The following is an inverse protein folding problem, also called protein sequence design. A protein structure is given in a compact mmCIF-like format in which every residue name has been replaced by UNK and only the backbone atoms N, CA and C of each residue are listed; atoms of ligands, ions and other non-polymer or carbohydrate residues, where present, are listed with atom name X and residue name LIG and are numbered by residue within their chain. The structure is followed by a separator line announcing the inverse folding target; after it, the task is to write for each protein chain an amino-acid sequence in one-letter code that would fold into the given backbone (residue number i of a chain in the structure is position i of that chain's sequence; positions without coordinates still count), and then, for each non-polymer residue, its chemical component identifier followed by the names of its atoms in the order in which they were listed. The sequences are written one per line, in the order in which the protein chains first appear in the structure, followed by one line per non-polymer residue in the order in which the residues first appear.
data_IF_432448719313
#
_entry.id   IF_432448719313
#
_cell.length_a   1.000
_cell.length_b   1.000
_cell.length_c   1.000
_cell.angle_alpha   90.00
_cell.angle_beta   90.00
_cell.angle_gamma   90.00
#
_symmetry.space_group_name_H-M   'P 1'
#
loop_
_entity.id
_entity.type
_entity.pdbx_description
1 polymer ?
#
# COMPACT_ATOMS: atom_id res chain seq x y z
N UNK A 1 17.60 -7.08 12.60
CA UNK A 1 18.37 -6.29 12.75
C UNK A 1 17.40 -4.89 12.22
N UNK A 2 17.84 -3.75 13.34
CA UNK A 2 17.70 -2.48 12.90
C UNK A 2 18.72 -2.05 11.50
N UNK A 3 18.53 -0.85 10.79
CA UNK A 3 17.48 0.12 10.42
C UNK A 3 16.88 0.26 9.19
N UNK A 4 16.24 1.00 8.78
CA UNK A 4 15.52 1.07 7.49
C UNK A 4 14.90 2.29 7.49
N UNK A 5 15.14 3.01 6.53
CA UNK A 5 14.80 4.83 5.82
C UNK A 5 14.91 4.26 4.28
N UNK A 6 13.41 3.79 3.66
CA UNK A 6 13.68 3.29 2.14
C UNK A 6 12.76 4.28 1.74
N UNK A 7 13.46 5.20 0.81
CA UNK A 7 13.26 5.58 -0.77
C UNK A 7 14.22 5.25 -1.72
N UNK A 8 13.33 4.37 -2.50
CA UNK A 8 14.18 3.27 -3.51
C UNK A 8 14.56 4.43 -4.87
N UNK A 9 13.62 5.54 -5.10
CA UNK A 9 13.80 5.98 -6.21
C UNK A 9 13.09 7.15 -6.18
N UNK A 10 13.75 8.56 -6.87
CA UNK A 10 13.64 9.73 -6.74
C UNK A 10 13.22 10.01 -8.29
N UNK A 11 13.30 9.25 -9.34
CA UNK A 11 12.93 9.14 -10.54
C UNK A 11 11.26 8.62 -10.92
N UNK A 12 10.58 9.59 -11.30
CA UNK A 12 9.20 9.37 -11.31
C UNK A 12 8.87 8.54 -13.04
N UNK A 13 8.14 7.18 -12.66
CA UNK A 13 7.95 6.15 -13.65
C UNK A 13 6.85 6.63 -15.04
N UNK A 14 6.80 8.16 -15.39
CA UNK A 14 6.15 8.60 -16.09
C UNK A 14 6.83 8.26 -17.40
N UNK A 15 7.93 8.50 -18.09
CA UNK A 15 8.04 7.49 -19.34
C UNK A 15 7.61 6.42 -19.79
N UNK A 16 7.51 5.35 -18.37
CA UNK A 16 7.16 4.21 -18.66
C UNK A 16 5.53 4.04 -19.31
N UNK A 17 5.31 3.50 -20.70
CA UNK A 17 3.95 3.79 -20.96
C UNK A 17 3.11 2.11 -20.85
N UNK A 18 3.94 1.16 -20.44
CA UNK A 18 3.48 -0.17 -19.92
C UNK A 18 3.18 0.20 -18.21
N UNK A 19 1.68 -0.05 -17.93
CA UNK A 19 0.25 -0.42 -16.92
C UNK A 19 1.03 -1.11 -16.11
N UNK A 20 0.78 -2.29 -16.71
CA UNK A 20 1.79 -3.46 -15.31
C UNK A 20 3.30 -3.40 -15.00
N UNK A 21 4.53 -2.91 -15.79
CA UNK A 21 5.61 -2.60 -15.91
C UNK A 21 5.72 -1.41 -14.58
N UNK A 22 4.44 -0.53 -15.32
CA UNK A 22 4.50 0.64 -14.01
C UNK A 22 4.05 0.16 -12.19
N UNK A 23 2.99 -0.32 -12.60
CA UNK A 23 2.32 -0.89 -11.03
C UNK A 23 3.37 -1.47 -10.45
N UNK A 24 3.83 -2.99 -11.36
CA UNK A 24 4.93 -3.26 -10.81
C UNK A 24 6.20 -2.94 -9.86
N UNK A 25 6.61 -1.85 -10.71
CA UNK A 25 7.65 -0.88 -10.27
C UNK A 25 7.09 0.04 -8.84
N UNK A 26 5.94 0.59 -9.04
CA UNK A 26 5.40 1.04 -8.06
C UNK A 26 5.40 0.73 -7.14
N UNK A 27 4.32 -1.17 -7.08
CA UNK A 27 4.21 -1.81 -5.75
C UNK A 27 5.21 -2.12 -5.31
N UNK A 28 6.14 -2.64 -5.65
CA UNK A 28 8.33 -2.64 -5.32
C UNK A 28 8.48 -1.77 -4.08
N UNK A 29 8.11 -0.19 -4.59
CA UNK A 29 8.87 0.85 -4.47
C UNK A 29 8.23 1.25 -3.04
N UNK A 30 6.72 0.91 -3.00
CA UNK A 30 5.86 1.70 -1.61
C UNK A 30 6.30 0.24 -0.93
N UNK A 31 7.09 -0.68 -1.10
CA UNK A 31 7.24 -2.16 0.19
C UNK A 31 5.85 -2.86 -0.04
N UNK A 32 4.92 -3.37 -1.14
CA UNK A 32 3.78 -3.95 -0.63
C UNK A 32 4.09 -4.81 -1.19
N UNK A 33 5.18 -5.00 -2.35
CA UNK A 33 6.00 -6.59 -2.51
C UNK A 33 7.25 -6.62 -1.63
N UNK A 34 7.59 -8.00 -1.40
CA UNK A 34 8.68 -8.10 -0.49
C UNK A 34 10.18 -7.75 -1.48
N UNK A 35 10.91 -7.54 -1.38
CA UNK A 35 12.16 -7.37 -2.71
C UNK A 35 12.36 -9.12 -3.05
N UNK A 36 12.79 -8.88 -4.23
CA UNK A 36 12.72 -10.18 -4.91
C UNK A 36 11.35 -11.45 -4.99
N UNK A 37 10.37 -10.33 -4.82
CA UNK A 37 8.38 -11.33 -4.90
C UNK A 37 8.93 -12.59 -5.78
N UNK A 38 9.43 -13.35 -5.61
CA UNK A 38 8.63 -14.52 -6.37
C UNK A 38 7.31 -15.13 -5.52
N UNK A 39 6.50 -15.44 -6.36
CA UNK A 39 5.15 -16.43 -6.17
C UNK A 39 5.35 -17.44 -5.66
N UNK A 40 5.50 -18.12 -4.59
CA UNK A 40 5.62 -19.01 -3.82
C UNK A 40 4.45 -19.90 -3.83
N UNK A 41 3.23 -19.48 -4.82
CA UNK A 41 2.07 -20.25 -4.95
C UNK A 41 2.07 -21.14 -6.33
N UNK A 42 1.04 -21.71 -7.03
CA UNK A 42 0.79 -22.01 -8.83
C UNK A 42 1.36 -20.86 -9.80
N UNK A 43 1.35 -19.58 -8.94
CA UNK A 43 1.21 -18.48 -10.39
C UNK A 43 2.60 -18.61 -10.85
N UNK A 44 2.74 -18.17 -12.11
CA UNK A 44 3.98 -18.35 -13.25
C UNK A 44 4.77 -16.82 -12.82
N UNK A 45 4.40 -15.93 -12.80
CA UNK A 45 4.68 -14.37 -12.88
C UNK A 45 3.91 -13.44 -11.94
N UNK A 46 4.27 -12.47 -11.85
CA UNK A 46 3.90 -11.52 -10.34
C UNK A 46 2.73 -11.09 -10.73
N UNK A 47 2.16 -11.03 -12.55
CA UNK A 47 0.78 -10.32 -13.26
C UNK A 47 -0.11 -11.28 -12.32
N UNK A 48 -0.13 -12.92 -12.42
CA UNK A 48 -0.68 -14.19 -11.51
C UNK A 48 -1.00 -14.08 -10.59
N UNK A 49 0.12 -13.71 -9.81
CA UNK A 49 0.08 -13.81 -8.33
C UNK A 49 -1.69 -12.79 -7.66
N UNK A 50 -1.72 -13.93 -6.08
CA UNK A 50 -2.72 -12.73 -5.65
C UNK A 50 -2.40 -11.38 -5.40
N UNK A 51 -1.46 -11.08 -4.83
CA UNK A 51 -1.73 -9.59 -4.84
C UNK A 51 -1.81 -8.61 -5.58
N UNK A 52 -0.68 -8.96 -6.74
CA UNK A 52 -0.91 -8.45 -8.19
C UNK A 52 -2.15 -8.13 -8.46
N UNK A 53 -3.15 -8.96 -8.78
CA UNK A 53 -4.53 -9.07 -8.77
C UNK A 53 -5.57 -8.91 -8.15
N UNK A 54 -5.13 -8.58 -6.92
CA UNK A 54 -5.85 -8.27 -6.44
C UNK A 54 -5.58 -6.37 -6.17
N UNK A 55 -4.91 -6.02 -6.51
CA UNK A 55 -4.50 -4.57 -6.28
C UNK A 55 -4.84 -4.01 -8.35
N UNK A 56 -4.38 -4.82 -9.10
CA UNK A 56 -4.76 -4.36 -9.76
C UNK A 56 -6.64 -4.46 -10.68
N UNK A 57 -7.11 -5.97 -10.74
CA UNK A 57 -8.25 -6.20 -10.65
C UNK A 57 -9.46 -5.70 -9.96
N UNK A 58 -9.26 -5.44 -8.62
CA UNK A 58 -10.06 -4.93 -7.84
C UNK A 58 -9.94 -4.07 -7.29
N UNK A 59 -8.73 -3.07 -7.37
CA UNK A 59 -8.61 -2.01 -6.59
C UNK A 59 -8.84 -0.46 -7.52
N UNK A 60 -7.33 -0.75 -8.31
CA UNK A 60 -7.28 0.05 -9.43
C UNK A 60 -8.23 -0.22 -10.65
N UNK A 61 -8.40 -1.18 -11.41
CA UNK A 61 -9.15 -1.43 -12.00
C UNK A 61 -11.37 -0.69 -11.80
N UNK A 62 -11.04 -0.82 -10.31
CA UNK A 62 -12.51 0.08 -9.68
C UNK A 62 -12.19 0.67 -8.27
N UNK A 63 -11.63 1.79 -8.81
CA UNK A 63 -11.27 2.53 -7.35
C UNK A 63 -11.89 2.95 -6.73
N UNK A 64 -13.51 3.00 -7.44
CA UNK A 64 -14.63 3.49 -6.41
C UNK A 64 -15.57 2.19 -5.66
N UNK A 65 -15.48 1.00 -6.44
CA UNK A 65 -16.01 -0.28 -5.76
C UNK A 65 -15.50 -0.58 -4.19
N UNK A 66 -16.68 -0.90 -3.17
CA UNK A 66 -16.43 -1.46 -2.03
C UNK A 66 -16.63 -3.10 -2.65
N UNK A 67 -15.24 -3.47 -1.79
CA UNK A 67 -15.43 -5.09 -2.05
C UNK A 67 -14.86 -5.01 -0.65
N UNK A 68 -16.34 -6.54 -0.30
CA UNK A 68 -16.27 -7.23 1.09
C UNK A 68 -14.77 -8.32 0.66
N UNK A 69 -14.22 -8.93 1.80
CA UNK A 69 -13.78 -10.11 1.86
C UNK A 69 -13.77 -11.21 1.08
N UNK A 70 -15.19 -11.62 1.33
CA UNK A 70 -15.60 -12.55 0.45
C UNK A 70 -15.75 -12.59 -1.07
N UNK A 71 -16.33 -11.27 -1.50
CA UNK A 71 -16.30 -11.22 -2.80
C UNK A 71 -14.55 -11.32 -3.27
N UNK A 72 -13.27 -11.28 -2.60
CA UNK A 72 -12.07 -10.93 -3.01
C UNK A 72 -11.36 -12.13 -2.56
N UNK A 73 -12.08 -12.86 -1.79
CA UNK A 73 -11.09 -14.09 -1.69
C UNK A 73 -11.58 -15.56 -2.74
N UNK A 74 -13.37 -14.94 -3.39
CA UNK A 74 -13.75 -16.09 -4.24
C UNK A 74 -13.56 -15.77 -5.58
N UNK A 75 -13.46 -14.10 -5.93
CA UNK A 75 -12.54 -13.90 -7.37
C UNK A 75 -11.03 -13.92 -7.36
N UNK A 76 -10.52 -14.34 -6.57
CA UNK A 76 -8.58 -13.91 -6.36
C UNK A 76 -8.49 -15.65 -6.67
N UNK A 77 -9.90 -16.53 -5.78
CA UNK A 77 -9.42 -17.88 -5.66
C UNK A 77 -8.19 -18.25 -4.48
N UNK A 78 -8.45 -17.68 -3.54
CA UNK A 78 -7.68 -17.28 -2.24
C UNK A 78 -8.34 -17.66 -0.95
N UNK A 79 -7.65 -17.65 0.05
CA UNK A 79 -8.14 -17.80 1.05
C UNK A 79 -8.83 -16.12 1.87
N UNK A 80 -9.53 -16.07 3.03
CA UNK A 80 -9.96 -14.86 3.37
C UNK A 80 -8.80 -14.42 4.30
N UNK A 81 -7.61 -15.40 5.10
CA UNK A 81 -6.68 -14.91 5.60
C UNK A 81 -5.52 -14.34 4.91
N UNK A 82 -5.41 -14.91 3.69
CA UNK A 82 -4.52 -14.14 2.33
C UNK A 82 -4.94 -13.20 2.05
N UNK A 83 -6.63 -12.77 1.69
CA UNK A 83 -7.03 -11.47 1.60
C UNK A 83 -6.66 -10.46 2.95
N UNK A 84 -7.01 -10.72 3.81
CA UNK A 84 -6.72 -9.79 5.34
C UNK A 84 -5.00 -9.32 5.34
N UNK A 85 -4.36 -10.01 4.71
CA UNK A 85 -3.01 -9.76 4.66
C UNK A 85 -2.64 -8.61 4.00
N UNK A 86 -3.35 -8.84 3.02
CA UNK A 86 -3.00 -7.28 1.52
C UNK A 86 -3.70 -6.56 2.05
N UNK A 87 -5.31 -6.66 2.71
CA UNK A 87 -5.53 -5.32 3.14
C UNK A 87 -5.03 -4.77 4.42
N UNK A 88 -4.55 -5.21 5.76
CA UNK A 88 -4.17 -4.73 6.32
C UNK A 88 -2.65 -3.94 6.09
N UNK A 89 -1.95 -3.85 5.09
CA UNK A 89 -0.96 -3.66 4.62
C UNK A 89 -1.61 -2.28 3.86
N UNK A 90 -2.42 -2.42 2.94
CA UNK A 90 -3.14 -1.32 2.49
C UNK A 90 -3.66 -0.24 3.11
N UNK A 91 -3.89 -0.94 4.43
CA UNK A 91 -4.53 -0.23 5.61
C UNK A 91 -3.26 0.78 6.16
N UNK A 92 -2.39 -0.27 6.52
CA UNK A 92 -1.21 0.34 6.79
C UNK A 92 -0.75 1.49 6.46
N UNK A 93 -0.51 1.89 5.30
CA UNK A 93 0.12 3.19 4.33
C UNK A 93 -1.38 3.77 3.99
N UNK A 94 -2.99 3.46 4.50
CA UNK A 94 -3.97 4.59 4.51
C UNK A 94 -4.50 4.61 2.74
N UNK A 95 -3.90 3.50 2.17
CA UNK A 95 -4.26 3.68 1.00
C UNK A 95 -6.08 3.36 0.15
N UNK A 96 -6.53 2.50 1.35
CA UNK A 96 -8.04 2.11 1.28
C UNK A 96 -8.17 2.69 2.56
N UNK A 97 -9.50 2.87 2.39
CA UNK A 97 -11.12 2.84 3.36
C UNK A 97 -11.59 1.92 3.52
N UNK A 98 -12.30 1.85 4.71
CA UNK A 98 -13.39 1.05 5.08
C UNK A 98 -14.59 1.63 4.62
N UNK A 99 -15.93 0.92 4.41
CA UNK A 99 -17.05 1.47 3.95
C UNK A 99 -18.04 0.04 4.08
N UNK A 100 -19.64 0.79 4.33
CA UNK A 100 -20.76 -0.64 4.05
C UNK A 100 -21.11 -0.67 2.70
N UNK A 101 -20.96 -2.19 1.99
CA UNK A 101 -21.52 -2.09 0.87
C UNK A 101 -22.77 -3.32 1.37
N UNK A 102 -23.57 -3.10 0.30
CA UNK A 102 -25.11 -3.95 -0.02
C UNK A 102 -24.07 -5.47 -0.38
N UNK A 103 -24.59 -6.60 0.56
CA UNK A 103 -24.25 -7.31 -0.46
C UNK A 103 -25.71 -8.35 -0.32
N UNK A 104 -26.73 -8.44 -1.17
CA UNK A 104 -27.98 -8.75 -1.65
C UNK A 104 -29.00 -7.95 -0.06
N UNK A 105 -29.03 -8.46 0.57
CA UNK A 105 -30.41 -7.48 1.77
C UNK A 105 -29.16 -7.69 3.21
N UNK A 106 -27.68 -7.55 3.23
CA UNK A 106 -27.24 -7.55 4.22
C UNK A 106 -26.32 -5.89 3.59
N UNK A 107 -26.04 -5.34 4.80
CA UNK A 107 -24.97 -4.09 4.69
C UNK A 107 -23.50 -5.32 5.18
N UNK A 108 -22.72 -5.58 4.52
CA UNK A 108 -21.05 -6.06 5.02
C UNK A 108 -20.07 -4.79 5.27
N UNK A 109 -18.97 -5.23 5.70
CA UNK A 109 -17.80 -4.26 5.59
C UNK A 109 -16.99 -4.44 4.50
N UNK A 110 -17.17 -3.55 3.93
CA UNK A 110 -15.71 -3.68 2.65
C UNK A 110 -15.12 -2.68 2.19
N UNK A 111 -14.22 -2.79 1.57
CA UNK A 111 -12.69 -1.66 1.55
C UNK A 111 -12.87 -1.27 -0.21
N UNK A 112 -12.24 -0.35 0.02
CA UNK A 112 -12.07 0.46 -1.93
C UNK A 112 -10.99 1.67 -1.91
N UNK A 113 -10.15 1.93 -2.51
CA UNK A 113 -9.36 3.28 -2.55
C UNK A 113 -10.17 4.02 -2.22
N UNK A 114 -9.19 4.97 -1.27
CA UNK A 114 -9.86 6.02 -0.57
C UNK A 114 -10.18 7.30 -1.33
N UNK A 115 -11.66 7.50 -1.22
CA UNK A 115 -12.24 8.93 -2.43
C UNK A 115 -12.23 7.98 -3.32
N UNK A 116 -12.21 6.80 -3.80
CA UNK A 116 -12.29 6.18 -5.25
C UNK A 116 -10.96 6.53 -6.13
N UNK A 117 -9.97 7.46 -5.51
CA UNK A 117 -8.99 8.14 -6.52
C UNK A 117 -7.96 8.01 -5.82
N UNK A 118 -6.98 7.26 -6.39
CA UNK A 118 -5.65 6.75 -5.87
C UNK A 118 -4.40 7.83 -5.99
N UNK A 119 -4.39 8.96 -6.73
CA UNK A 119 -3.94 10.27 -6.35
C UNK A 119 -4.05 10.93 -4.54
N UNK A 120 -5.96 11.21 -4.87
CA UNK A 120 -6.19 11.49 -3.04
C UNK A 120 -5.90 10.49 -2.43
N UNK A 121 -6.05 9.05 -2.18
CA UNK A 121 -5.69 8.48 -1.64
C UNK A 121 -4.24 8.86 -1.13
N UNK A 122 -3.47 9.00 -2.41
CA UNK A 122 -1.56 9.34 -1.91
C UNK A 122 -1.58 10.17 -1.15
N UNK A 123 -2.44 11.34 -1.15
CA UNK A 123 -1.77 12.72 -0.23
C UNK A 123 -2.05 12.32 1.22
N UNK A 124 -2.68 10.81 1.42
CA UNK A 124 -2.82 10.81 3.07
C UNK A 124 -1.17 10.03 3.20
N UNK A 125 -0.89 9.17 2.34
CA UNK A 125 0.35 8.82 2.35
C UNK A 125 1.39 9.74 2.56
N UNK A 126 1.48 10.57 1.51
CA UNK A 126 2.51 11.49 1.80
C UNK A 126 2.30 12.60 3.12
N UNK A 127 1.06 12.84 3.43
CA UNK A 127 0.47 14.04 4.75
C UNK A 127 1.70 12.27 6.04
N UNK A 128 0.88 11.42 5.88
CA UNK A 128 2.25 10.53 7.19
C UNK A 128 3.54 10.21 7.12
N UNK A 129 4.16 10.46 5.62
CA UNK A 129 5.43 10.85 5.82
C UNK A 129 6.22 11.67 6.00
N UNK A 130 5.99 13.05 6.05
CA UNK A 130 6.00 14.52 6.55
C UNK A 130 5.77 14.67 7.87
N UNK A 131 4.79 14.10 8.38
CA UNK A 131 4.86 14.29 9.72
C UNK A 131 5.94 13.25 10.33
N UNK A 132 5.88 11.76 9.93
CA UNK A 132 7.30 11.09 10.61
C UNK A 132 8.43 12.02 10.15
N UNK A 133 8.93 12.38 8.96
CA UNK A 133 10.24 13.49 8.79
C UNK A 133 10.05 14.49 9.54
N UNK A 134 9.02 15.09 10.06
CA UNK A 134 9.12 16.49 10.45
C UNK A 134 9.36 15.96 11.94
N UNK A 135 8.98 14.56 12.71
CA UNK A 135 8.93 14.38 13.96
C UNK A 135 10.74 13.70 14.30
N UNK A 136 11.22 13.35 13.18
CA UNK A 136 12.52 13.00 12.72
C UNK A 136 13.38 14.30 13.34
N UNK A 137 13.27 14.98 12.32
CA UNK A 137 13.94 16.75 12.60
C UNK A 137 14.03 17.54 13.96
N UNK A 138 12.97 16.72 14.48
CA UNK A 138 12.59 17.61 16.15
C UNK A 138 13.50 16.58 16.71
N UNK A 139 13.85 14.97 16.53
CA UNK A 139 14.44 14.80 17.39
C UNK A 139 16.27 14.87 16.95
N UNK A 140 16.53 15.12 15.89
CA UNK A 140 17.89 15.46 15.45
C UNK A 140 17.96 16.96 16.03
N UNK A 141 17.48 17.50 16.37
CA UNK A 141 17.55 19.24 16.66
C UNK A 141 17.65 19.33 18.29
N UNK A 142 16.84 17.85 18.99
CA UNK A 142 17.09 17.95 19.99
C UNK A 142 18.39 17.21 20.58
N UNK A 143 18.87 16.68 20.19
CA UNK A 143 20.10 15.72 20.27
C UNK A 143 21.28 16.26 19.81
N UNK A 144 21.35 17.62 18.82
CA UNK A 144 22.39 18.28 19.07
C UNK A 144 22.29 19.21 20.11
N UNK A 145 21.14 20.26 20.87
CA UNK A 145 21.32 20.98 21.71
C UNK A 145 21.87 19.80 23.09
N UNK A 146 21.38 18.77 23.12
CA UNK A 146 22.22 17.93 23.99
C UNK A 146 23.34 18.21 24.25
N UNK A 147 24.05 17.60 22.79
CA UNK A 147 25.50 17.59 22.57
C UNK A 147 25.96 19.01 22.87
N UNK A 148 25.68 20.25 22.51
CA UNK A 148 25.82 21.83 22.45
C UNK A 148 25.93 21.94 24.36
N UNK A 149 25.07 21.73 24.71
CA UNK A 149 25.28 21.70 26.83
C UNK A 149 26.20 21.11 27.13
N UNK A 150 26.91 20.21 26.95
CA UNK A 150 27.46 19.11 27.47
C UNK A 150 29.20 19.71 27.49
N UNK A 151 29.37 20.92 25.93
CA UNK A 151 30.74 21.17 25.92
C UNK A 151 31.17 22.39 26.62
N UNK A 152 29.58 23.13 27.40
CA UNK A 152 29.73 23.85 28.71
C UNK A 152 30.26 23.95 29.58
#
# INVERSE_FOLDING_TARGET
MAFEITVVSNTPLTPIKDRDEVAIQFLNQIGYFPKGYDPKTDARTIKESVPYRLLMECFFDRMEKGWTVEQLSTKLKTTKPTIYRHINKLKGMDIIEDLEVRDGKERKKGYRIRYGNLAKAWNFVEAHVDVAMENYRMTVEHIQKLCERKKR
#
